data_IF_514634133481
#
_entry.id   IF_514634133481
#
_cell.length_a   1.000
_cell.length_b   1.000
_cell.length_c   1.000
_cell.angle_alpha   90.00
_cell.angle_beta   90.00
_cell.angle_gamma   90.00
#
_symmetry.space_group_name_H-M   'P 1'
#
loop_
_entity.id
_entity.type
_entity.pdbx_description
1 polymer ?
#
# COMPACT_ATOMS: atom_id res chain seq x y z
N UNK A 1 -31.46 -11.26 -17.78
CA UNK A 1 -29.90 -12.13 -17.66
C UNK A 1 -30.63 -13.28 -16.10
N UNK A 2 -30.54 -14.36 -16.57
CA UNK A 2 -30.17 -15.36 -15.51
C UNK A 2 -29.47 -15.36 -14.73
N UNK A 3 -28.74 -15.07 -13.25
CA UNK A 3 -27.61 -15.70 -12.86
C UNK A 3 -27.92 -16.83 -12.44
N UNK A 4 -26.43 -17.36 -12.78
CA UNK A 4 -26.27 -18.68 -11.76
C UNK A 4 -25.61 -18.66 -10.03
N UNK A 5 -26.84 -19.69 -9.70
CA UNK A 5 -25.76 -19.41 -8.37
C UNK A 5 -24.78 -20.46 -8.24
N UNK A 6 -24.87 -21.20 -9.22
CA UNK A 6 -24.00 -23.19 -8.96
C UNK A 6 -23.32 -22.25 -10.50
N UNK A 7 -21.73 -22.64 -10.60
CA UNK A 7 -20.99 -23.34 -11.42
C UNK A 7 -20.80 -24.52 -11.65
N UNK A 8 -21.01 -25.25 -12.99
CA UNK A 8 -19.82 -26.61 -12.85
C UNK A 8 -18.64 -26.30 -13.42
N UNK A 9 -17.97 -26.68 -12.73
CA UNK A 9 -16.44 -26.85 -12.82
C UNK A 9 -16.09 -28.07 -13.56
N UNK A 10 -15.74 -28.58 -15.03
CA UNK A 10 -15.66 -29.23 -15.73
C UNK A 10 -14.05 -29.52 -15.62
N UNK A 11 -14.13 -31.29 -15.51
CA UNK A 11 -12.41 -31.65 -15.56
C UNK A 11 -12.06 -31.52 -16.61
N UNK A 12 -10.87 -31.02 -16.54
CA UNK A 12 -9.68 -31.17 -17.19
C UNK A 12 -8.47 -31.74 -17.17
N UNK A 13 -7.68 -31.97 -18.14
CA UNK A 13 -6.92 -32.53 -18.43
C UNK A 13 -5.61 -31.68 -17.88
N UNK A 14 -4.31 -32.24 -17.17
CA UNK A 14 -2.93 -31.46 -16.28
C UNK A 14 -2.10 -31.17 -17.13
N UNK A 15 -2.38 -30.10 -17.81
CA UNK A 15 -1.37 -29.09 -18.55
C UNK A 15 0.04 -28.34 -18.06
N UNK A 16 0.82 -28.36 -18.12
CA UNK A 16 1.97 -27.49 -17.73
C UNK A 16 2.00 -25.87 -18.31
N UNK A 17 2.07 -24.81 -17.53
CA UNK A 17 1.07 -23.56 -17.92
C UNK A 17 1.72 -23.01 -16.67
N UNK A 18 2.25 -21.79 -17.46
CA UNK A 18 2.84 -21.24 -16.42
C UNK A 18 2.24 -19.41 -16.50
N UNK A 19 1.55 -19.27 -15.01
CA UNK A 19 0.62 -17.97 -14.58
C UNK A 19 1.05 -17.42 -14.26
N UNK A 20 1.45 -16.12 -14.52
CA UNK A 20 1.20 -14.49 -13.92
C UNK A 20 0.54 -13.88 -13.38
N UNK A 21 0.45 -13.83 -11.78
CA UNK A 21 -0.46 -13.30 -11.22
C UNK A 21 -0.05 -11.82 -10.64
N UNK A 22 -0.75 -11.03 -10.79
CA UNK A 22 -0.85 -9.30 -9.64
C UNK A 22 -0.33 -9.72 -8.23
N UNK A 23 0.17 -8.37 -8.04
CA UNK A 23 0.88 -8.08 -6.80
C UNK A 23 -0.15 -8.39 -5.58
N UNK A 24 0.11 -8.92 -4.21
CA UNK A 24 -0.26 -8.81 -3.27
C UNK A 24 -0.28 -7.58 -2.91
N UNK A 25 -2.29 -7.17 -2.53
CA UNK A 25 -2.48 -5.94 -1.56
C UNK A 25 -1.78 -5.90 -0.30
N UNK A 26 -2.07 -6.97 0.38
CA UNK A 26 -1.18 -7.02 1.87
C UNK A 26 -0.19 -6.67 1.76
N UNK A 27 0.69 -7.15 1.04
CA UNK A 27 2.37 -7.45 1.11
C UNK A 27 2.76 -5.98 0.58
N UNK A 28 2.16 -5.16 -0.44
CA UNK A 28 2.42 -4.25 -1.36
C UNK A 28 2.68 -3.14 0.25
N UNK A 29 1.55 -3.27 0.95
CA UNK A 29 1.33 -2.03 2.18
C UNK A 29 1.96 -2.75 3.59
N UNK A 30 2.53 -3.93 3.47
CA UNK A 30 3.38 -3.82 4.48
C UNK A 30 4.52 -3.21 3.97
N UNK A 31 5.35 -3.93 2.66
CA UNK A 31 6.44 -3.41 2.03
C UNK A 31 6.75 -1.74 1.98
N UNK A 32 5.69 -1.07 1.72
CA UNK A 32 5.97 0.29 1.61
C UNK A 32 5.95 0.45 3.33
N UNK A 33 5.65 0.26 4.06
CA UNK A 33 5.94 0.64 5.56
C UNK A 33 7.39 0.07 5.87
N UNK A 34 7.59 -1.02 5.35
CA UNK A 34 8.94 -1.75 5.90
C UNK A 34 9.79 -0.93 5.41
N UNK A 35 9.64 -0.21 4.10
CA UNK A 35 10.95 0.50 3.31
C UNK A 35 10.97 1.83 3.66
N UNK A 36 9.57 2.52 3.86
CA UNK A 36 9.76 3.81 4.86
C UNK A 36 10.63 3.68 6.19
N UNK A 37 10.56 2.69 6.95
CA UNK A 37 11.12 2.54 8.31
C UNK A 37 12.78 1.81 8.15
N UNK A 38 13.12 1.68 6.84
CA UNK A 38 14.38 1.33 6.76
C UNK A 38 15.03 2.30 6.57
N UNK A 39 16.77 1.99 6.58
CA UNK A 39 17.62 2.73 6.48
C UNK A 39 18.50 3.04 5.28
N UNK A 40 18.15 3.99 4.46
CA UNK A 40 18.34 3.57 3.02
C UNK A 40 17.58 3.55 1.91
N UNK A 41 17.55 3.38 0.52
CA UNK A 41 16.43 3.13 -0.61
C UNK A 41 16.32 1.60 -0.28
N UNK A 42 15.15 1.81 -0.75
CA UNK A 42 14.52 0.50 -1.40
C UNK A 42 14.00 0.39 -2.82
N UNK A 43 14.19 -0.58 -3.24
CA UNK A 43 13.34 -0.62 -4.94
C UNK A 43 12.37 -2.36 -4.18
N UNK A 44 11.19 -1.53 -4.65
CA UNK A 44 10.06 -2.22 -4.68
C UNK A 44 9.54 -3.09 -6.00
N UNK A 45 9.40 -4.19 -6.46
CA UNK A 45 9.08 -4.92 -7.62
C UNK A 45 7.60 -5.73 -7.74
N UNK A 46 6.94 -5.58 -8.51
CA UNK A 46 5.93 -6.42 -8.59
C UNK A 46 4.80 -6.20 -7.63
N UNK A 47 4.65 -4.49 -7.74
CA UNK A 47 3.85 -3.68 -6.10
C UNK A 47 2.29 -3.38 -7.15
N UNK A 48 1.54 -4.11 -6.31
CA UNK A 48 0.25 -4.19 -6.63
C UNK A 48 -0.73 -2.15 -6.39
N UNK A 49 -0.68 -1.97 -7.52
CA UNK A 49 -1.67 -0.34 -7.52
C UNK A 49 -2.75 -0.09 -7.50
N UNK A 50 -3.44 -0.66 -6.04
CA UNK A 50 -4.49 -0.26 -5.75
C UNK A 50 -5.11 1.03 -5.16
N UNK A 51 -6.16 1.37 -5.18
CA UNK A 51 -6.86 2.56 -4.23
C UNK A 51 -5.67 2.70 -2.99
N UNK A 52 -6.02 1.58 -2.16
CA UNK A 52 -4.75 1.66 -0.75
C UNK A 52 -3.46 1.94 -0.91
N UNK A 53 -2.84 1.10 -1.62
CA UNK A 53 -1.46 1.15 -2.28
C UNK A 53 -1.45 3.16 -2.53
N UNK A 54 -2.03 3.30 -3.46
CA UNK A 54 -2.21 5.09 -3.86
C UNK A 54 -1.66 6.04 -2.72
N UNK A 55 -3.17 5.68 -2.11
CA UNK A 55 -3.25 6.79 -0.84
C UNK A 55 -1.94 6.08 0.33
N UNK A 56 -1.21 5.34 0.38
CA UNK A 56 -0.10 4.66 1.12
C UNK A 56 1.28 6.03 0.37
N UNK A 57 1.29 5.58 -0.73
CA UNK A 57 2.40 6.26 -1.24
C UNK A 57 2.09 8.09 -1.42
N UNK A 58 1.36 8.44 -1.32
CA UNK A 58 0.93 9.56 -1.87
C UNK A 58 1.04 10.11 0.21
N UNK A 59 0.87 9.19 0.79
CA UNK A 59 0.83 9.97 2.25
C UNK A 59 2.35 9.83 2.39
N UNK A 60 3.18 8.87 2.45
CA UNK A 60 4.70 8.96 2.62
C UNK A 60 4.79 9.89 1.63
N UNK A 61 4.76 10.54 0.33
CA UNK A 61 5.03 11.79 -0.26
C UNK A 61 4.56 13.02 0.85
N UNK A 62 3.73 12.85 1.52
CA UNK A 62 3.50 14.09 2.35
C UNK A 62 4.09 14.01 3.33
N UNK A 63 4.34 13.31 3.60
CA UNK A 63 5.15 12.72 4.99
C UNK A 63 6.77 13.28 4.67
N UNK A 64 7.06 13.66 3.58
CA UNK A 64 8.44 13.96 3.11
C UNK A 64 9.19 13.18 2.52
N UNK A 65 8.59 11.52 2.55
CA UNK A 65 9.63 10.89 1.94
C UNK A 65 10.09 10.73 0.26
N UNK A 66 11.40 10.79 0.11
CA UNK A 66 11.36 10.64 -1.50
C UNK A 66 10.82 9.27 -2.17
N UNK A 67 9.83 9.21 -3.21
CA UNK A 67 9.23 7.99 -3.15
C UNK A 67 8.77 8.29 -4.97
N UNK A 68 9.92 7.42 -5.59
CA UNK A 68 9.97 7.01 -7.39
C UNK A 68 8.71 6.23 -7.45
N UNK A 69 7.87 6.50 -8.12
CA UNK A 69 6.93 5.54 -9.13
C UNK A 69 6.99 5.05 -10.30
N UNK A 70 7.28 4.02 -10.65
CA UNK A 70 7.10 3.40 -12.45
C UNK A 70 6.12 2.52 -12.12
N UNK A 71 4.62 2.92 -12.38
CA UNK A 71 3.87 2.20 -12.25
C UNK A 71 3.54 0.97 -13.81
N UNK A 72 3.61 1.52 -14.92
CA UNK A 72 3.62 0.97 -15.98
C UNK A 72 4.64 -0.90 -15.71
N UNK A 73 5.79 -0.65 -14.70
CA UNK A 73 6.61 -1.56 -14.49
C UNK A 73 6.50 -2.00 -13.19
N UNK A 74 5.77 -2.26 -12.81
CA UNK A 74 5.01 -2.18 -11.22
C UNK A 74 6.27 -1.80 -10.30
N UNK A 75 7.23 -0.95 -10.27
CA UNK A 75 8.63 -0.54 -9.57
C UNK A 75 8.14 0.35 -8.40
N UNK A 76 8.37 0.60 -7.38
CA UNK A 76 8.35 1.82 -6.44
C UNK A 76 9.60 1.82 -5.59
N UNK A 77 10.54 3.20 -5.76
CA UNK A 77 11.57 3.21 -5.04
C UNK A 77 11.35 3.90 -3.52
N UNK A 78 11.67 4.03 -2.64
CA UNK A 78 11.36 4.27 -1.45
C UNK A 78 12.73 4.89 -0.68
N UNK A 79 12.78 6.19 -0.53
CA UNK A 79 14.26 6.05 0.53
C UNK A 79 14.09 6.49 2.23
N UNK A 80 14.04 5.15 2.85
CA UNK A 80 13.52 5.11 4.08
C UNK A 80 14.88 6.02 5.21
N UNK A 81 14.00 6.41 6.36
CA UNK A 81 14.65 7.42 6.98
C UNK A 81 15.09 6.67 8.62
N UNK A 82 15.24 4.98 8.35
CA UNK A 82 15.85 4.49 9.48
C UNK A 82 14.72 5.07 10.98
N UNK A 83 13.05 5.20 10.62
CA UNK A 83 11.98 5.37 11.80
C UNK A 83 12.31 6.99 11.87
N UNK A 84 12.86 7.58 11.10
CA UNK A 84 12.50 9.06 10.99
C UNK A 84 11.50 9.26 10.28
N UNK A 85 10.46 10.37 10.25
CA UNK A 85 9.69 10.92 9.80
C UNK A 85 10.13 12.36 9.07
N UNK A 86 10.80 12.66 7.39
CA UNK A 86 10.99 13.65 7.21
C UNK A 86 10.40 14.80 7.78
N UNK A 87 9.48 15.13 7.86
CA UNK A 87 8.49 16.41 7.99
C UNK A 87 8.10 16.22 9.25
N UNK A 88 8.01 17.19 9.95
CA UNK A 88 7.85 17.47 12.05
C UNK A 88 6.31 17.84 11.80
N UNK A 89 5.75 18.30 10.61
CA UNK A 89 4.77 18.72 10.49
C UNK A 89 3.73 18.06 9.45
N UNK A 90 2.91 17.20 9.01
CA UNK A 90 2.27 16.80 7.94
C UNK A 90 0.85 16.89 8.23
N UNK A 91 -0.02 16.98 7.21
CA UNK A 91 -1.32 16.70 7.12
C UNK A 91 -1.52 15.78 6.21
N UNK A 92 -2.34 14.19 6.67
CA UNK A 92 -1.91 13.35 5.37
C UNK A 92 -3.65 12.91 5.66
N UNK A 93 -3.97 12.22 4.42
CA UNK A 93 -5.23 11.66 3.64
C UNK A 93 -5.15 10.77 3.14
N UNK A 94 -5.37 9.44 3.99
CA UNK A 94 -5.44 8.47 3.33
C UNK A 94 -6.43 7.64 2.73
N UNK A 95 -7.70 8.65 2.40
CA UNK A 95 -9.02 8.17 1.71
C UNK A 95 -9.71 7.08 2.78
N UNK A 96 -10.01 5.98 1.99
CA UNK A 96 -11.01 4.79 2.76
C UNK A 96 -9.46 3.39 2.72
N UNK A 97 -8.13 4.11 2.70
CA UNK A 97 -7.14 3.38 2.82
C UNK A 97 -6.99 2.34 4.14
N UNK A 98 -7.74 1.88 5.15
CA UNK A 98 -7.95 1.34 6.66
C UNK A 98 -6.60 0.87 6.62
N UNK A 99 -5.59 -0.02 5.93
CA UNK A 99 -4.55 -0.57 6.60
C UNK A 99 -3.14 0.75 6.48
N UNK A 100 -3.50 1.49 5.81
CA UNK A 100 -2.61 2.69 5.28
C UNK A 100 -2.84 3.55 7.08
N UNK A 101 -4.29 4.04 7.07
CA UNK A 101 -4.46 4.59 8.44
C UNK A 101 -3.83 3.90 9.44
N UNK A 102 -4.41 2.15 9.79
CA UNK A 102 -3.68 1.63 10.58
C UNK A 102 -2.38 1.64 10.96
N UNK A 103 -1.58 1.33 9.81
CA UNK A 103 0.09 1.31 9.64
C UNK A 103 0.67 2.63 10.25
N UNK A 104 -0.28 4.11 9.43
CA UNK A 104 0.64 5.09 10.02
C UNK A 104 0.13 5.58 11.51
N UNK A 105 -1.11 5.30 11.67
CA UNK A 105 -1.44 5.40 13.18
C UNK A 105 -0.40 5.50 14.17
N UNK A 106 0.39 4.50 14.04
CA UNK A 106 1.27 3.30 15.00
C UNK A 106 2.53 4.41 14.73
N UNK A 107 2.82 4.20 13.38
CA UNK A 107 4.20 5.09 12.96
C UNK A 107 4.56 6.30 13.39
N UNK A 108 3.54 7.28 13.26
CA UNK A 108 3.47 8.60 13.77
C UNK A 108 3.02 9.26 14.81
N UNK A 109 2.91 8.55 15.39
CA UNK A 109 2.43 8.12 16.86
C UNK A 109 3.85 9.58 17.99
N UNK A 110 5.52 8.88 17.15
CA UNK A 110 6.22 9.77 18.31
C UNK A 110 6.82 11.06 17.39
N UNK A 111 5.79 11.79 16.38
CA UNK A 111 6.06 12.77 15.80
C UNK A 111 5.24 13.77 16.66
N UNK A 112 6.00 15.03 16.73
CA UNK A 112 5.96 16.20 17.69
C UNK A 112 3.81 16.85 16.93
N UNK A 113 4.05 16.58 15.77
CA UNK A 113 2.68 17.20 15.19
C UNK A 113 2.34 16.37 13.79
N UNK A 114 0.78 15.88 13.67
CA UNK A 114 1.16 15.00 12.13
C UNK A 114 -0.82 14.82 12.34
N UNK A 115 -1.50 15.40 11.31
CA UNK A 115 -2.83 15.17 11.23
C UNK A 115 -3.02 14.57 10.64
N UNK A 116 -3.63 13.22 10.79
CA UNK A 116 -4.33 12.22 9.66
C UNK A 116 -5.70 12.21 9.50
N UNK A 117 -5.69 12.10 8.31
CA UNK A 117 -7.56 12.23 7.63
C UNK A 117 -7.54 10.59 7.18
N UNK A 118 -8.56 9.88 7.31
CA UNK A 118 -9.24 8.85 6.50
C UNK A 118 -10.66 9.08 6.40
N UNK A 119 -11.59 8.64 5.67
CA UNK A 119 -13.06 8.79 5.31
C UNK A 119 -12.92 7.45 6.07
N UNK A 120 -14.50 7.62 6.78
CA UNK A 120 -14.85 6.59 7.57
C UNK A 120 -16.26 6.17 6.85
N UNK A 121 -16.24 4.46 6.94
CA UNK A 121 -17.10 4.04 6.71
C UNK A 121 -18.15 3.59 7.57
N UNK A 122 -19.14 2.90 7.09
CA UNK A 122 -20.18 2.05 7.88
C UNK A 122 -20.12 1.35 8.60
N UNK A 123 -18.71 0.47 8.17
CA UNK A 123 -18.06 -0.93 8.78
C UNK A 123 -17.19 -0.18 9.80
N UNK A 124 -16.67 0.75 9.85
CA UNK A 124 -15.70 1.58 11.05
C UNK A 124 -16.09 1.26 12.49
N UNK A 125 -14.85 1.40 13.37
CA UNK A 125 -15.58 0.63 14.78
C UNK A 125 -15.83 1.82 15.47
#
# INVERSE_FOLDING_TARGET
MILQDTYEVKKADIIPVEVSVPGSKSITNRALLIAALANGKSVLKGVLFSDDSRHFLQALQDLGFVVEIDEPHAVVSIEGKGGRVPKTKASVDVGSAGTAARFLTAYLGPVSYTHLRAHETCADL
#
